data_IF_788539314208
#
_entry.id   IF_788539314208
#
_cell.length_a   1.000
_cell.length_b   1.000
_cell.length_c   1.000
_cell.angle_alpha   90.00
_cell.angle_beta   90.00
_cell.angle_gamma   90.00
#
_symmetry.space_group_name_H-M   'P 1'
#
loop_
_entity.id
_entity.type
_entity.pdbx_description
1 polymer ?
#
# COMPACT_ATOMS: atom_id res chain seq x y z
N UNK A 1 24.04 -62.64 -21.47
CA UNK A 1 22.30 -62.59 -20.93
C UNK A 1 21.85 -61.85 -21.81
N UNK A 2 21.31 -62.48 -23.28
CA UNK A 2 20.14 -62.02 -24.26
C UNK A 2 19.06 -62.79 -24.64
N UNK A 3 18.90 -63.83 -23.38
CA UNK A 3 17.66 -64.55 -24.05
C UNK A 3 16.40 -64.13 -23.04
N UNK A 4 17.06 -63.70 -21.49
CA UNK A 4 16.05 -63.22 -20.28
C UNK A 4 15.18 -62.45 -20.93
N UNK A 5 15.92 -60.90 -21.56
CA UNK A 5 15.41 -59.42 -22.42
C UNK A 5 14.57 -60.18 -23.10
N UNK A 6 14.14 -61.41 -23.98
CA UNK A 6 13.66 -61.53 -24.87
C UNK A 6 11.88 -61.78 -24.26
N UNK A 7 12.64 -63.03 -23.41
CA UNK A 7 11.41 -63.51 -22.78
C UNK A 7 10.30 -63.11 -21.37
N UNK A 8 11.05 -61.70 -21.46
CA UNK A 8 10.25 -60.70 -20.43
C UNK A 8 9.62 -60.04 -20.95
N UNK A 9 10.00 -59.39 -22.32
CA UNK A 9 9.12 -58.71 -23.65
C UNK A 9 7.88 -59.33 -23.84
N UNK A 10 8.01 -60.99 -23.59
CA UNK A 10 6.60 -61.73 -24.06
C UNK A 10 5.58 -61.21 -22.83
N UNK A 11 5.95 -60.76 -21.95
CA UNK A 11 4.73 -60.97 -20.68
C UNK A 11 4.25 -60.08 -21.04
N UNK A 12 2.50 -60.65 -21.15
CA UNK A 12 1.38 -59.45 -21.09
C UNK A 12 1.21 -59.68 -19.50
N UNK A 13 0.40 -57.95 -19.06
CA UNK A 13 0.21 -57.97 -17.87
C UNK A 13 -0.91 -57.36 -17.88
N UNK A 14 -2.12 -57.79 -17.23
CA UNK A 14 -3.12 -56.96 -16.85
C UNK A 14 -2.83 -55.99 -16.20
N UNK A 15 -3.97 -54.77 -16.26
CA UNK A 15 -3.64 -53.69 -15.67
C UNK A 15 -4.00 -53.77 -13.88
N UNK A 16 -3.42 -53.24 -13.04
CA UNK A 16 -4.17 -53.32 -12.15
C UNK A 16 -5.29 -53.56 -11.35
N UNK A 17 -5.52 -52.19 -12.57
CA UNK A 17 -7.33 -52.06 -11.79
C UNK A 17 -8.54 -52.71 -12.68
N UNK A 18 -7.59 -54.13 -13.49
CA UNK A 18 -9.09 -55.36 -14.07
C UNK A 18 -9.95 -55.30 -13.32
N UNK A 19 -9.88 -55.20 -11.58
CA UNK A 19 -11.03 -55.34 -10.90
C UNK A 19 -11.81 -54.42 -10.84
N UNK A 20 -11.74 -53.24 -11.59
CA UNK A 20 -12.46 -51.81 -11.85
C UNK A 20 -13.53 -51.83 -13.16
N UNK A 21 -12.57 -53.06 -13.90
CA UNK A 21 -13.19 -53.02 -15.34
C UNK A 21 -12.17 -52.58 -16.10
N UNK A 22 -10.75 -52.11 -16.06
CA UNK A 22 -9.44 -52.11 -17.16
C UNK A 22 -9.63 -53.40 -18.02
N UNK A 23 -9.88 -53.27 -18.86
CA UNK A 23 -9.34 -55.13 -19.73
C UNK A 23 -7.77 -54.67 -20.61
N UNK A 24 -7.49 -53.33 -20.27
CA UNK A 24 -5.75 -53.01 -21.11
C UNK A 24 -5.01 -54.76 -20.63
N UNK A 25 -4.13 -54.77 -21.63
CA UNK A 25 -3.01 -55.51 -21.24
C UNK A 25 -1.74 -55.23 -22.13
N UNK A 26 -0.79 -54.99 -21.62
CA UNK A 26 0.10 -54.09 -21.57
C UNK A 26 1.16 -55.00 -21.56
N UNK A 27 2.41 -54.51 -21.88
CA UNK A 27 4.03 -55.38 -22.19
C UNK A 27 4.11 -54.33 -20.40
N UNK A 28 5.53 -55.23 -20.28
CA UNK A 28 5.96 -54.79 -18.84
C UNK A 28 7.00 -53.54 -19.35
N UNK A 29 7.19 -52.95 -20.19
CA UNK A 29 7.74 -51.56 -20.32
C UNK A 29 6.41 -50.62 -20.34
N UNK A 30 5.53 -51.12 -20.78
CA UNK A 30 4.46 -50.13 -21.22
C UNK A 30 3.18 -50.12 -20.09
N UNK A 31 3.03 -50.97 -19.37
CA UNK A 31 2.34 -51.03 -17.89
C UNK A 31 2.29 -49.88 -16.72
N UNK A 32 3.29 -49.47 -16.67
CA UNK A 32 3.81 -48.43 -15.94
C UNK A 32 2.85 -46.73 -16.24
N UNK A 33 3.04 -46.79 -17.89
CA UNK A 33 2.51 -45.56 -18.51
C UNK A 33 0.88 -46.06 -18.48
N UNK A 34 0.87 -46.85 -18.64
CA UNK A 34 -0.72 -47.46 -18.61
C UNK A 34 -1.57 -46.66 -17.60
N UNK A 35 -0.97 -47.48 -15.79
CA UNK A 35 -1.28 -47.13 -15.17
C UNK A 35 -1.07 -45.81 -14.83
N UNK A 36 -0.34 -44.99 -14.71
CA UNK A 36 -0.54 -43.51 -14.18
C UNK A 36 -1.72 -42.78 -15.39
N UNK A 37 -2.44 -43.45 -16.35
CA UNK A 37 -3.19 -42.94 -17.09
C UNK A 37 -4.69 -43.70 -17.51
N UNK A 38 -4.41 -44.74 -16.48
CA UNK A 38 -6.17 -45.49 -16.81
C UNK A 38 -7.17 -44.80 -16.42
N UNK A 39 -7.73 -44.91 -16.56
CA UNK A 39 -8.89 -44.54 -16.57
C UNK A 39 -10.25 -45.06 -15.66
N UNK A 40 -9.75 -45.98 -15.11
CA UNK A 40 -10.30 -47.04 -13.82
C UNK A 40 -9.51 -46.73 -12.63
N UNK A 41 -8.37 -45.96 -12.47
CA UNK A 41 -7.59 -45.63 -11.68
C UNK A 41 -8.66 -44.72 -10.47
N UNK A 42 -8.78 -45.53 -9.37
CA UNK A 42 -9.54 -44.36 -7.82
C UNK A 42 -8.51 -43.39 -7.57
N UNK A 43 -8.95 -41.91 -7.74
CA UNK A 43 -8.04 -40.85 -7.22
C UNK A 43 -8.33 -39.97 -6.68
N UNK A 44 -8.10 -39.59 -5.30
CA UNK A 44 -8.45 -38.42 -4.82
C UNK A 44 -9.11 -36.98 -5.38
N UNK A 45 -10.49 -36.70 -5.06
CA UNK A 45 -11.37 -35.49 -5.26
C UNK A 45 -9.94 -34.16 -5.34
N UNK A 46 -9.96 -33.42 -6.02
CA UNK A 46 -8.90 -32.43 -5.69
C UNK A 46 -9.96 -30.89 -4.88
N UNK A 47 -10.71 -30.83 -4.57
CA UNK A 47 -11.51 -29.89 -3.70
C UNK A 47 -11.05 -30.76 -2.48
N UNK A 48 -10.89 -29.42 -1.91
CA UNK A 48 -10.35 -29.63 -0.35
C UNK A 48 -10.84 -29.63 0.62
N UNK A 49 -10.95 -30.91 1.44
CA UNK A 49 -12.65 -31.57 2.53
C UNK A 49 -12.03 -32.84 1.46
N UNK A 50 -12.55 -33.07 0.73
CA UNK A 50 -13.51 -33.84 0.05
C UNK A 50 -12.78 -35.26 0.11
N UNK A 51 -12.91 -36.15 1.16
CA UNK A 51 -12.55 -37.66 0.48
C UNK A 51 -12.88 -39.04 -0.30
N UNK A 52 -13.85 -38.67 -0.85
CA UNK A 52 -13.98 -38.99 -2.12
C UNK A 52 -12.92 -39.41 -2.84
N UNK A 53 -12.68 -40.95 -2.99
CA UNK A 53 -12.13 -41.39 -4.18
C UNK A 53 -12.28 -41.68 -5.27
N UNK A 54 -12.98 -41.30 -6.80
CA UNK A 54 -13.49 -41.71 -8.19
C UNK A 54 -12.65 -42.06 -9.35
N UNK A 55 -13.19 -42.85 -10.02
CA UNK A 55 -12.24 -43.12 -10.88
C UNK A 55 -11.91 -41.88 -12.29
N UNK A 56 -10.77 -42.03 -12.51
CA UNK A 56 -10.93 -40.73 -13.24
C UNK A 56 -11.49 -40.49 -13.77
N UNK A 57 -11.80 -41.72 -14.98
CA UNK A 57 -13.10 -41.35 -16.05
C UNK A 57 -14.69 -40.36 -15.55
N UNK A 58 -14.88 -40.78 -14.48
CA UNK A 58 -15.68 -39.67 -13.54
C UNK A 58 -15.39 -38.66 -12.94
N UNK A 59 -14.28 -38.37 -12.91
CA UNK A 59 -13.57 -36.85 -12.10
C UNK A 59 -14.49 -35.62 -12.51
N UNK A 60 -14.60 -35.59 -13.57
CA UNK A 60 -15.10 -34.35 -14.62
C UNK A 60 -16.47 -34.31 -13.49
N UNK A 61 -17.21 -35.43 -13.72
CA UNK A 61 -19.00 -35.55 -13.11
C UNK A 61 -18.82 -35.09 -11.61
N UNK A 62 -17.72 -35.74 -10.63
CA UNK A 62 -17.98 -35.36 -9.17
C UNK A 62 -17.76 -33.87 -9.23
N UNK A 63 -16.49 -33.43 -10.16
CA UNK A 63 -16.24 -32.02 -9.76
C UNK A 63 -17.43 -30.95 -10.01
N UNK A 64 -18.18 -31.30 -10.52
CA UNK A 64 -19.53 -30.65 -11.78
C UNK A 64 -20.11 -30.41 -10.47
N UNK A 65 -20.47 -31.04 -9.37
CA UNK A 65 -21.41 -31.34 -8.57
C UNK A 65 -20.66 -31.29 -6.89
N UNK A 66 -19.50 -31.92 -6.91
CA UNK A 66 -18.65 -31.86 -5.83
C UNK A 66 -19.26 -30.90 -4.59
N UNK A 67 -19.62 -31.01 -3.73
CA UNK A 67 -20.14 -30.28 -2.15
C UNK A 67 -19.42 -29.03 -1.84
N UNK A 68 -18.03 -29.74 -1.57
CA UNK A 68 -16.45 -28.65 -1.44
C UNK A 68 -16.45 -27.98 -2.57
N UNK A 69 -17.41 -28.05 -3.60
CA UNK A 69 -16.44 -27.29 -4.95
C UNK A 69 -16.70 -25.55 -4.65
N UNK A 70 -16.37 -24.73 -4.47
CA UNK A 70 -15.82 -23.42 -4.34
C UNK A 70 -16.53 -22.82 -5.61
N UNK A 71 -17.54 -21.94 -5.47
CA UNK A 71 -17.97 -21.11 -6.56
C UNK A 71 -18.18 -20.23 -6.19
N UNK A 72 -18.04 -18.35 -7.60
CA UNK A 72 -19.30 -17.72 -7.11
C UNK A 72 -20.37 -17.30 -6.51
N UNK A 73 -20.85 -16.70 -5.89
CA UNK A 73 -22.36 -16.60 -5.15
C UNK A 73 -23.13 -16.17 -6.54
N UNK A 74 -23.97 -17.32 -6.89
CA UNK A 74 -25.26 -17.30 -7.98
C UNK A 74 -25.72 -15.82 -7.97
N UNK A 75 -26.07 -15.75 -6.47
CA UNK A 75 -26.89 -14.04 -6.55
C UNK A 75 -25.98 -13.19 -6.98
N UNK A 76 -24.41 -12.90 -7.36
CA UNK A 76 -23.65 -11.64 -8.10
C UNK A 76 -22.97 -11.18 -7.49
N UNK A 77 -23.02 -11.47 -5.63
CA UNK A 77 -22.65 -10.11 -4.67
C UNK A 77 -21.30 -10.61 -4.86
N UNK A 78 -20.50 -10.92 -5.63
CA UNK A 78 -18.95 -11.32 -5.94
C UNK A 78 -18.25 -12.12 -4.69
N UNK A 79 -18.89 -12.72 -3.95
CA UNK A 79 -18.15 -13.78 -2.58
C UNK A 79 -18.12 -14.98 -3.38
N UNK A 80 -16.96 -15.58 -3.18
CA UNK A 80 -16.62 -16.81 -3.20
C UNK A 80 -17.11 -18.18 -2.30
N UNK A 81 -18.04 -19.01 -2.42
CA UNK A 81 -18.72 -19.19 -1.35
C UNK A 81 -18.94 -21.00 -1.54
N UNK A 82 -18.51 -21.97 -0.50
CA UNK A 82 -18.35 -23.37 -0.72
C UNK A 82 -20.20 -24.22 -0.91
N UNK A 83 -20.11 -24.90 -1.55
CA UNK A 83 -21.46 -25.22 -2.11
C UNK A 83 -22.02 -25.85 -1.45
N UNK A 84 -21.46 -26.43 -0.34
CA UNK A 84 -22.06 -27.08 0.69
C UNK A 84 -22.61 -25.84 1.94
N UNK A 85 -21.99 -24.96 2.00
CA UNK A 85 -22.24 -23.49 2.46
C UNK A 85 -23.30 -22.64 1.74
N UNK A 86 -23.80 -22.65 0.58
CA UNK A 86 -24.68 -21.90 -0.12
C UNK A 86 -26.28 -21.18 0.61
N UNK A 87 -26.58 -22.10 1.77
CA UNK A 87 -28.05 -21.74 2.31
C UNK A 87 -27.43 -21.18 3.56
N UNK A 88 -25.88 -20.73 3.91
CA UNK A 88 -25.71 -20.24 4.92
C UNK A 88 -24.76 -18.29 4.58
N UNK A 89 -24.92 -18.85 3.09
CA UNK A 89 -24.11 -17.23 2.64
C UNK A 89 -25.48 -16.23 2.67
N UNK A 90 -25.14 -15.12 2.99
CA UNK A 90 -25.93 -13.72 3.50
C UNK A 90 -25.34 -12.62 2.25
N UNK A 91 -25.29 -12.84 1.33
CA UNK A 91 -25.14 -11.44 0.50
C UNK A 91 -25.37 -10.24 1.38
N UNK A 92 -26.56 -10.19 1.66
CA UNK A 92 -26.73 -8.73 2.35
C UNK A 92 -25.79 -8.50 3.58
N UNK A 93 -26.05 -9.53 4.37
CA UNK A 93 -24.72 -8.99 5.59
C UNK A 93 -23.64 -8.82 5.24
N UNK A 94 -23.14 -9.54 4.15
CA UNK A 94 -21.36 -9.63 3.78
C UNK A 94 -21.35 -8.15 3.52
N UNK A 95 -21.88 -7.69 2.68
CA UNK A 95 -22.03 -6.58 1.68
C UNK A 95 -22.26 -5.26 2.78
N UNK A 96 -23.22 -5.47 3.62
CA UNK A 96 -22.98 -4.48 4.54
C UNK A 96 -22.07 -4.03 5.57
N UNK A 97 -21.38 -5.30 5.72
CA UNK A 97 -19.74 -5.37 6.75
C UNK A 97 -18.79 -5.08 5.38
N UNK A 98 -18.92 -5.48 4.32
CA UNK A 98 -17.63 -4.69 3.90
C UNK A 98 -17.71 -3.12 3.40
N UNK A 99 -19.40 -2.55 3.11
CA UNK A 99 -19.59 -0.70 3.08
C UNK A 99 -19.73 -0.47 4.48
N UNK A 100 -19.34 -1.06 5.44
CA UNK A 100 -19.59 -0.29 6.85
C UNK A 100 -17.53 -0.08 6.98
N UNK A 101 -16.91 -1.21 6.48
CA UNK A 101 -15.38 -1.32 6.83
C UNK A 101 -14.84 -0.14 5.60
N UNK A 102 -15.31 0.17 4.54
CA UNK A 102 -14.97 0.53 3.93
C UNK A 102 -15.93 2.26 4.43
N UNK A 103 -16.56 2.33 4.79
CA UNK A 103 -16.94 3.94 4.94
C UNK A 103 -16.06 4.61 6.37
N UNK A 104 -15.60 3.35 7.53
CA UNK A 104 -14.90 3.76 8.89
C UNK A 104 -13.67 3.80 8.35
N UNK A 105 -12.84 3.12 6.89
CA UNK A 105 -11.45 3.41 6.29
C UNK A 105 -11.77 4.89 5.89
N UNK A 106 -12.78 5.79 4.90
CA UNK A 106 -12.93 6.37 4.52
C UNK A 106 -12.81 7.66 5.79
N UNK A 107 -13.56 7.37 6.82
CA UNK A 107 -13.85 8.35 7.87
C UNK A 107 -12.39 8.36 8.24
N UNK A 108 -11.60 7.54 8.57
CA UNK A 108 -9.95 7.68 9.24
C UNK A 108 -9.25 8.50 8.55
N UNK A 109 -9.40 8.15 7.05
CA UNK A 109 -8.55 8.51 6.52
C UNK A 109 -9.02 10.44 5.98
N UNK A 110 -10.43 10.52 5.71
CA UNK A 110 -10.59 12.47 5.78
C UNK A 110 -10.22 12.84 7.08
N UNK A 111 -10.20 12.37 8.22
CA UNK A 111 -9.94 12.55 9.75
C UNK A 111 -8.25 12.75 9.38
N UNK A 112 -7.58 12.48 8.91
CA UNK A 112 -5.83 11.85 9.04
C UNK A 112 -5.32 13.16 8.06
N UNK A 113 -6.41 13.32 6.83
CA UNK A 113 -5.94 14.40 5.75
C UNK A 113 -6.23 15.61 6.33
N UNK A 114 -7.47 16.19 7.13
CA UNK A 114 -7.94 17.11 7.85
C UNK A 114 -7.06 17.52 9.31
N UNK A 115 -6.33 16.59 9.91
CA UNK A 115 -5.13 16.56 11.15
C UNK A 115 -3.84 17.12 10.46
N UNK A 116 -3.62 16.23 9.48
CA UNK A 116 -2.22 17.53 8.53
C UNK A 116 -2.58 18.45 8.10
N UNK A 117 -3.97 19.00 7.45
CA UNK A 117 -3.87 20.42 6.78
C UNK A 117 -3.69 21.49 8.23
N UNK A 118 -4.43 20.87 8.95
CA UNK A 118 -4.67 21.75 10.12
C UNK A 118 -3.28 21.94 11.20
N UNK A 119 -2.47 20.94 10.91
CA UNK A 119 -0.71 21.29 11.94
C UNK A 119 -0.21 21.71 10.77
N UNK A 120 -0.14 21.93 9.58
CA UNK A 120 0.46 22.55 8.52
C UNK A 120 0.24 24.07 8.75
N UNK A 121 -0.98 24.48 8.74
CA UNK A 121 -1.90 25.53 8.66
C UNK A 121 -0.99 26.32 10.13
N UNK A 122 -1.11 25.23 11.10
CA UNK A 122 -0.89 25.97 12.24
C UNK A 122 0.36 26.51 12.53
N UNK A 123 1.62 25.74 11.83
CA UNK A 123 3.08 25.93 12.10
C UNK A 123 3.43 26.76 11.22
N UNK A 124 2.66 27.03 9.64
CA UNK A 124 2.82 28.00 9.34
C UNK A 124 2.51 29.35 9.70
N UNK A 125 1.27 29.45 10.66
CA UNK A 125 1.03 30.15 11.55
C UNK A 125 2.09 30.80 12.55
N UNK A 126 2.13 30.05 13.18
CA UNK A 126 3.29 29.98 14.59
C UNK A 126 4.76 30.72 13.77
N UNK A 127 5.11 30.24 12.60
CA UNK A 127 6.25 30.66 11.76
C UNK A 127 5.87 32.43 11.24
N UNK A 128 4.98 32.49 10.90
CA UNK A 128 4.68 33.66 10.35
C UNK A 128 4.90 34.81 11.86
N UNK A 129 3.90 34.57 12.47
CA UNK A 129 3.48 35.53 14.17
C UNK A 129 5.45 35.63 14.62
N UNK A 130 5.94 34.74 14.59
CA UNK A 130 7.35 34.79 14.76
C UNK A 130 8.31 35.78 13.97
N UNK A 131 8.08 35.65 12.50
CA UNK A 131 8.71 36.48 12.02
C UNK A 131 8.01 38.06 11.94
N UNK A 132 6.64 37.99 12.03
CA UNK A 132 6.06 39.63 12.25
C UNK A 132 6.88 39.74 13.41
N UNK A 133 7.09 39.10 14.76
CA UNK A 133 7.74 39.88 15.83
C UNK A 133 9.10 40.33 15.64
N UNK A 134 9.51 39.54 15.10
CA UNK A 134 11.15 39.77 14.83
C UNK A 134 11.62 41.19 13.74
N UNK A 135 11.02 41.05 12.94
CA UNK A 135 10.75 42.11 11.57
C UNK A 135 10.09 43.55 12.44
N UNK A 136 8.82 43.36 13.61
CA UNK A 136 8.75 44.50 14.54
C UNK A 136 10.08 45.27 15.36
N UNK A 137 10.75 43.79 16.00
CA UNK A 137 12.07 44.75 16.72
C UNK A 137 12.27 45.02 15.92
N UNK A 138 12.87 44.87 14.49
CA UNK A 138 14.50 45.40 14.20
C UNK A 138 13.54 46.31 13.51
N UNK A 139 12.66 47.12 12.83
CA UNK A 139 12.36 48.01 12.78
C UNK A 139 11.83 48.97 14.32
N UNK A 140 11.90 48.83 15.56
CA UNK A 140 12.23 49.42 16.81
C UNK A 140 13.36 50.10 16.94
N UNK A 141 14.65 49.10 16.24
CA UNK A 141 16.23 49.45 16.78
C UNK A 141 16.34 50.22 15.51
N UNK A 142 15.84 49.97 14.39
CA UNK A 142 16.24 50.92 13.30
C UNK A 142 15.65 52.21 13.63
N UNK A 143 14.35 52.68 14.22
CA UNK A 143 14.20 53.95 14.92
C UNK A 143 14.68 54.23 16.21
N UNK A 144 15.39 53.27 16.36
CA UNK A 144 15.75 53.94 17.61
C UNK A 144 18.01 54.44 17.33
N UNK A 145 18.13 53.55 16.25
CA UNK A 145 19.53 54.18 15.49
C UNK A 145 19.39 55.44 15.23
N UNK A 146 18.41 55.47 13.80
CA UNK A 146 17.84 57.02 13.67
C UNK A 146 17.71 58.11 14.33
N UNK A 147 17.06 57.84 15.79
CA UNK A 147 16.95 58.85 16.63
C UNK A 147 18.32 59.18 16.77
N UNK A 148 19.10 58.22 16.98
CA UNK A 148 20.54 58.86 18.15
C UNK A 148 21.53 59.12 16.72
N UNK A 149 21.34 58.76 15.50
CA UNK A 149 22.17 59.86 14.37
C UNK A 149 21.37 60.80 14.65
N UNK A 150 20.20 61.09 14.57
CA UNK A 150 19.74 62.69 14.33
C UNK A 150 19.91 63.46 15.12
N UNK A 151 20.29 62.80 16.41
CA UNK A 151 20.92 63.92 17.68
C UNK A 151 22.35 63.71 17.29
N UNK A 152 23.14 63.18 17.21
CA UNK A 152 24.28 63.56 16.87
C UNK A 152 24.60 64.51 15.70
N UNK A 153 23.96 64.09 14.18
CA UNK A 153 24.26 65.42 13.12
C UNK A 153 23.49 66.66 13.68
N UNK A 154 22.58 66.68 14.52
CA UNK A 154 22.17 68.37 15.36
C UNK A 154 23.37 68.76 16.12
N UNK A 155 23.95 67.76 16.82
CA UNK A 155 25.20 68.20 17.52
C UNK A 155 26.51 69.18 17.08
N UNK A 156 26.73 67.81 15.66
CA UNK A 156 27.37 68.46 14.33
C UNK A 156 27.57 69.73 14.19
N UNK A 157 26.23 69.69 13.36
CA UNK A 157 25.72 70.82 12.98
C UNK A 157 26.01 72.28 13.62
N UNK A 158 25.61 72.28 15.46
CA UNK A 158 25.80 72.81 16.26
C UNK A 158 27.27 73.72 16.06
N UNK A 159 28.16 72.83 16.66
CA UNK A 159 29.47 72.68 16.40
C UNK A 159 30.32 73.26 15.22
N UNK A 160 29.64 72.87 14.13
CA UNK A 160 30.24 73.32 12.79
C UNK A 160 29.67 74.86 12.91
N UNK A 161 28.47 75.36 13.35
CA UNK A 161 28.66 76.89 13.60
C UNK A 161 28.83 77.68 14.09
N UNK A 162 29.27 76.77 15.34
CA UNK A 162 29.97 77.79 16.25
C UNK A 162 31.54 77.88 16.00
N UNK A 163 32.06 76.79 15.51
CA UNK A 163 33.08 77.06 15.19
C UNK A 163 33.86 78.19 14.13
N UNK A 164 32.58 78.04 12.67
CA UNK A 164 32.51 79.74 12.01
C UNK A 164 32.38 80.65 12.57
N UNK A 165 31.65 81.00 13.30
CA UNK A 165 31.40 82.30 14.47
C UNK A 165 33.08 82.23 15.22
N UNK A 166 33.71 81.36 16.12
CA UNK A 166 35.35 81.42 16.30
C UNK A 166 35.52 82.01 15.12
N UNK A 167 36.27 81.31 14.02
CA UNK A 167 37.01 82.35 13.11
C UNK A 167 36.37 83.75 12.17
N UNK A 168 35.56 83.40 12.60
CA UNK A 168 34.91 85.12 11.56
C UNK A 168 35.44 86.30 12.76
N UNK A 169 35.13 85.57 14.28
CA UNK A 169 35.52 86.76 15.61
C UNK A 169 36.84 86.78 15.49
N UNK A 170 37.95 85.72 15.28
CA UNK A 170 39.58 85.54 15.06
C UNK A 170 39.99 86.46 14.18
N UNK A 171 39.33 86.17 13.06
CA UNK A 171 39.66 87.01 11.69
C UNK A 171 39.15 88.75 11.72
N UNK A 172 38.21 88.98 12.61
CA UNK A 172 38.23 90.65 13.10
C UNK A 172 39.13 90.82 14.01
N UNK A 173 39.49 90.22 15.00
CA UNK A 173 40.37 90.46 15.74
C UNK A 173 42.04 90.44 15.41
N UNK A 174 42.15 89.77 14.22
CA UNK A 174 43.71 89.74 13.40
C UNK A 174 43.65 91.00 12.64
N UNK A 175 42.38 91.83 12.07
CA UNK A 175 42.34 92.97 11.68
C UNK A 175 42.51 94.29 12.27
N UNK A 176 42.19 94.02 13.51
CA UNK A 176 42.20 95.66 14.30
C UNK A 176 43.34 95.39 15.25
N UNK A 177 44.46 94.97 14.57
CA UNK A 177 45.92 94.39 15.13
C UNK A 177 46.88 95.28 13.98
#
# INVERSE_FOLDING_TARGET
HRYMKNDLNRLQLHCKNSEYGCEMVCSLESIDRHERECEYCQIPCSNAGCTVQIERRNLDGHLAVCEYRSRECPNGCGYTILSAEDTQHNCVAELRTELELLRSEMICRVEEAKHEMESRLDSQRRHMVQKESILQNEIEELKSQMSRMMSDVRSLMAAERQHRQELEQAELEKREL
#
